data_IF_440234478457
#
_entry.id   IF_440234478457
#
_cell.length_a   1.000
_cell.length_b   1.000
_cell.length_c   1.000
_cell.angle_alpha   90.00
_cell.angle_beta   90.00
_cell.angle_gamma   90.00
#
_symmetry.space_group_name_H-M   'P 1'
#
loop_
_entity.id
_entity.type
_entity.pdbx_description
1 polymer ?
#
# COMPACT_ATOMS: atom_id res chain seq x y z
N UNK A 1 -76.37 29.23 48.07
CA UNK A 1 -76.48 28.86 46.60
C UNK A 1 -76.26 29.59 45.62
N UNK A 2 -75.51 29.90 45.23
CA UNK A 2 -75.01 30.91 43.48
C UNK A 2 -73.53 31.08 43.73
N UNK A 3 -72.56 30.60 43.98
CA UNK A 3 -71.61 30.68 43.44
C UNK A 3 -70.95 29.92 42.35
N UNK A 4 -71.16 30.40 41.24
CA UNK A 4 -70.82 29.25 40.07
C UNK A 4 -71.03 29.80 38.73
N UNK A 5 -71.11 31.20 38.55
CA UNK A 5 -70.97 31.97 37.22
C UNK A 5 -69.86 32.91 36.96
N UNK A 6 -69.13 32.82 38.48
CA UNK A 6 -67.66 34.63 37.89
C UNK A 6 -66.59 33.47 37.39
N UNK A 7 -66.26 31.83 38.13
CA UNK A 7 -65.26 31.00 37.92
C UNK A 7 -64.85 30.54 36.56
N UNK A 8 -65.85 30.83 35.43
CA UNK A 8 -65.97 30.26 34.07
C UNK A 8 -65.69 31.22 32.91
N UNK A 9 -65.81 32.71 33.26
CA UNK A 9 -64.68 33.66 32.32
C UNK A 9 -63.35 34.16 32.94
N UNK A 10 -62.78 33.96 33.66
CA UNK A 10 -61.73 34.07 33.90
C UNK A 10 -60.63 32.57 33.57
N UNK A 11 -61.25 31.62 33.41
CA UNK A 11 -60.76 30.67 32.98
C UNK A 11 -60.46 30.89 31.21
N UNK A 12 -61.11 31.05 30.69
CA UNK A 12 -61.06 31.47 29.47
C UNK A 12 -60.15 32.07 29.03
N UNK A 13 -60.09 33.99 30.16
CA UNK A 13 -59.33 35.17 29.95
C UNK A 13 -57.80 34.38 29.22
N UNK A 14 -57.42 33.32 30.24
CA UNK A 14 -56.11 33.22 30.97
C UNK A 14 -55.69 32.07 29.83
N UNK A 15 -56.64 30.76 29.58
CA UNK A 15 -56.09 29.87 28.53
C UNK A 15 -55.77 30.55 27.01
N UNK A 16 -56.75 31.34 26.71
CA UNK A 16 -55.97 32.28 25.65
C UNK A 16 -54.93 33.21 25.06
N UNK A 17 -54.54 33.87 26.58
CA UNK A 17 -53.22 34.26 26.74
C UNK A 17 -52.26 33.53 26.77
N UNK A 18 -52.48 32.33 26.91
CA UNK A 18 -51.17 31.10 27.57
C UNK A 18 -51.04 30.62 26.15
N UNK A 19 -52.11 30.85 24.93
CA UNK A 19 -52.30 29.96 23.51
C UNK A 19 -51.67 30.81 22.95
N UNK A 20 -51.50 31.64 23.10
CA UNK A 20 -50.92 33.13 22.10
C UNK A 20 -49.00 33.30 22.80
N UNK A 21 -48.83 33.49 23.98
CA UNK A 21 -47.76 33.34 24.53
C UNK A 21 -46.70 32.09 23.88
N UNK A 22 -47.29 31.09 23.64
CA UNK A 22 -46.60 29.69 22.52
C UNK A 22 -45.80 30.17 21.31
N UNK A 23 -46.20 31.74 20.59
CA UNK A 23 -46.02 32.07 19.60
C UNK A 23 -44.50 32.92 19.38
N UNK A 24 -43.76 32.51 20.82
CA UNK A 24 -42.08 33.32 20.36
C UNK A 24 -41.24 32.24 20.10
N UNK A 25 -41.58 30.79 18.96
CA UNK A 25 -40.70 30.23 18.49
C UNK A 25 -39.68 31.09 18.68
N UNK A 26 -38.21 31.27 19.35
CA UNK A 26 -37.00 31.52 19.06
C UNK A 26 -36.88 31.88 17.86
N UNK A 27 -36.94 33.52 17.24
CA UNK A 27 -36.95 34.01 16.09
C UNK A 27 -35.44 33.60 16.14
N UNK A 28 -35.31 32.80 15.02
CA UNK A 28 -33.36 32.37 14.67
C UNK A 28 -32.79 33.62 14.58
N UNK A 29 -32.17 34.02 15.65
CA UNK A 29 -30.79 34.65 15.64
C UNK A 29 -30.47 35.61 14.66
N UNK A 30 -30.45 36.65 13.66
CA UNK A 30 -30.41 37.58 12.38
C UNK A 30 -29.15 37.16 12.16
N UNK A 31 -28.49 36.34 11.09
CA UNK A 31 -27.06 36.09 11.00
C UNK A 31 -26.37 37.51 10.65
N UNK A 32 -25.79 37.85 11.68
CA UNK A 32 -24.91 39.15 10.98
C UNK A 32 -23.35 38.42 10.94
N UNK A 33 -22.85 39.97 10.02
CA UNK A 33 -21.43 39.75 9.63
C UNK A 33 -21.09 39.43 8.16
N UNK A 34 -20.11 39.08 7.35
CA UNK A 34 -19.55 39.43 6.31
C UNK A 34 -20.56 38.63 4.92
N UNK A 35 -21.12 37.37 5.82
CA UNK A 35 -21.38 36.22 4.85
C UNK A 35 -22.86 36.40 4.67
N UNK A 36 -23.58 37.32 5.56
CA UNK A 36 -24.94 37.24 5.49
C UNK A 36 -25.91 37.59 3.79
N UNK A 37 -25.08 38.34 3.46
CA UNK A 37 -25.72 38.34 2.04
C UNK A 37 -25.15 37.50 0.99
N UNK A 38 -24.53 36.02 1.64
CA UNK A 38 -24.58 34.55 0.58
C UNK A 38 -25.61 34.04 1.37
N UNK A 39 -26.81 33.81 2.17
CA UNK A 39 -27.65 33.20 2.68
C UNK A 39 -29.11 33.27 2.01
N UNK A 40 -29.26 32.00 1.75
CA UNK A 40 -30.96 31.62 1.28
C UNK A 40 -31.75 32.00 2.03
N UNK A 41 -33.25 31.90 1.78
CA UNK A 41 -33.62 32.12 2.82
C UNK A 41 -33.91 30.72 3.57
N UNK A 42 -34.55 30.66 4.94
CA UNK A 42 -34.32 29.29 5.94
C UNK A 42 -33.14 28.73 6.18
N UNK A 43 -31.97 29.58 5.81
CA UNK A 43 -30.50 28.94 5.85
C UNK A 43 -30.68 29.85 7.16
N UNK A 44 -29.65 29.19 8.24
CA UNK A 44 -29.12 29.77 9.48
C UNK A 44 -27.39 29.20 9.54
N UNK A 45 -26.09 30.15 9.72
CA UNK A 45 -24.80 29.95 10.37
C UNK A 45 -24.69 29.38 11.31
N UNK A 46 -24.44 27.91 11.81
CA UNK A 46 -24.06 27.85 13.17
C UNK A 46 -22.63 27.69 13.72
N UNK A 47 -21.92 27.84 12.51
CA UNK A 47 -20.42 28.04 12.66
C UNK A 47 -19.81 29.15 11.55
N UNK A 48 -18.58 29.93 11.81
CA UNK A 48 -17.88 30.72 10.73
C UNK A 48 -16.72 30.65 11.01
N UNK A 49 -15.52 29.98 9.88
CA UNK A 49 -14.12 29.85 10.18
C UNK A 49 -13.69 30.93 9.53
N UNK A 50 -12.75 31.80 9.25
CA UNK A 50 -12.05 32.49 8.68
C UNK A 50 -11.00 31.98 8.27
N UNK A 51 -10.43 32.08 6.94
CA UNK A 51 -9.11 31.78 6.42
C UNK A 51 -8.54 32.52 5.44
N UNK A 52 -7.81 33.75 5.91
CA UNK A 52 -7.29 34.73 4.86
C UNK A 52 -8.46 35.56 4.64
N UNK A 53 -8.85 35.28 3.22
CA UNK A 53 -10.17 36.09 2.30
C UNK A 53 -11.11 35.28 2.22
N UNK A 54 -10.80 33.77 2.76
CA UNK A 54 -11.62 32.77 2.32
C UNK A 54 -12.83 32.95 4.10
N UNK A 55 -14.16 32.32 3.79
CA UNK A 55 -14.92 31.96 5.09
C UNK A 55 -15.24 30.53 4.91
N UNK A 56 -15.31 29.56 5.63
CA UNK A 56 -16.08 28.46 5.69
C UNK A 56 -17.39 28.41 6.78
N UNK A 57 -18.40 28.02 6.26
CA UNK A 57 -19.56 28.29 6.93
C UNK A 57 -20.27 26.82 7.33
N UNK A 58 -20.31 26.78 8.00
CA UNK A 58 -21.38 25.58 8.63
C UNK A 58 -22.95 26.09 8.33
N UNK A 59 -24.24 25.55 7.83
CA UNK A 59 -25.45 25.67 7.40
C UNK A 59 -26.38 25.01 7.83
N UNK A 60 -27.31 25.20 8.50
CA UNK A 60 -28.57 24.43 8.86
C UNK A 60 -29.49 25.25 7.47
N UNK A 61 -30.11 23.92 6.96
CA UNK A 61 -31.43 24.76 6.11
C UNK A 61 -32.61 24.33 7.11
N UNK A 62 -33.72 25.02 7.03
CA UNK A 62 -35.05 24.15 7.82
C UNK A 62 -35.98 24.83 6.48
N UNK A 63 -36.93 24.07 6.00
CA UNK A 63 -38.39 23.81 4.74
C UNK A 63 -39.10 24.29 5.90
N UNK A 64 -39.28 26.32 5.89
CA UNK A 64 -39.85 26.78 6.83
C UNK A 64 -41.34 26.50 5.71
N UNK A 65 -41.94 25.46 5.78
CA UNK A 65 -43.67 25.42 5.01
C UNK A 65 -44.02 23.58 4.55
N UNK A 66 -44.47 23.29 5.74
CA UNK A 66 -45.49 21.82 5.61
C UNK A 66 -45.24 21.15 4.43
N UNK A 67 -44.58 19.90 4.34
CA UNK A 67 -45.38 18.73 3.90
C UNK A 67 -44.96 17.54 5.10
N UNK A 68 -45.78 16.58 5.43
CA UNK A 68 -45.97 15.44 6.38
C UNK A 68 -45.16 14.71 6.51
N UNK A 69 -43.90 14.48 5.66
CA UNK A 69 -43.12 13.32 5.16
C UNK A 69 -41.58 13.32 5.57
N UNK A 70 -40.78 14.54 5.50
CA UNK A 70 -39.55 14.75 5.79
C UNK A 70 -39.12 16.34 6.28
N UNK A 71 -39.18 16.46 7.44
CA UNK A 71 -38.96 17.71 8.32
C UNK A 71 -37.90 17.05 8.44
N UNK A 72 -36.33 17.00 7.69
CA UNK A 72 -35.29 17.05 7.52
C UNK A 72 -34.57 18.18 7.70
N UNK A 73 -33.78 18.67 9.11
CA UNK A 73 -32.69 19.63 8.77
C UNK A 73 -31.46 19.03 8.04
N UNK A 74 -31.44 19.68 7.12
CA UNK A 74 -30.47 19.44 6.11
C UNK A 74 -29.31 20.39 6.77
N UNK A 75 -28.07 19.85 7.16
CA UNK A 75 -26.49 20.54 7.60
C UNK A 75 -25.66 19.79 5.77
N UNK A 76 -24.98 21.45 5.90
CA UNK A 76 -23.96 21.14 4.52
C UNK A 76 -22.78 22.12 5.09
N UNK A 77 -21.80 22.48 4.32
CA UNK A 77 -20.73 23.56 4.58
C UNK A 77 -20.90 24.18 3.04
N UNK A 78 -20.55 25.79 3.63
CA UNK A 78 -20.27 26.62 2.30
C UNK A 78 -18.71 27.46 2.25
N UNK A 79 -18.64 27.86 1.04
CA UNK A 79 -17.31 28.38 1.25
C UNK A 79 -17.39 29.88 0.30
N UNK A 80 -17.33 30.76 1.11
CA UNK A 80 -17.06 31.89 0.57
C UNK A 80 -15.72 32.70 0.10
N UNK A 81 -15.56 33.41 -0.52
CA UNK A 81 -14.53 34.05 -0.80
C UNK A 81 -14.75 35.76 -0.73
N UNK A 82 -14.38 36.67 0.15
CA UNK A 82 -15.13 37.54 0.58
C UNK A 82 -16.09 37.63 0.93
N UNK A 83 -17.18 38.31 0.16
CA UNK A 83 -18.92 38.50 0.04
C UNK A 83 -19.39 37.58 -1.24
N UNK A 84 -18.44 36.48 -1.75
CA UNK A 84 -19.23 35.74 -2.62
C UNK A 84 -18.86 34.00 -2.64
N UNK A 85 -20.12 33.76 -2.84
CA UNK A 85 -19.69 31.94 -2.74
C UNK A 85 -19.01 31.25 -4.09
N UNK A 86 -18.27 30.46 -3.46
CA UNK A 86 -17.37 29.94 -4.02
C UNK A 86 -17.45 28.40 -4.28
N UNK A 87 -18.35 27.65 -3.05
CA UNK A 87 -19.24 26.48 -3.08
C UNK A 87 -20.37 26.90 -2.35
N UNK A 88 -21.48 26.38 -3.40
CA UNK A 88 -22.86 26.70 -2.30
C UNK A 88 -22.82 25.53 -1.70
N UNK A 89 -22.81 24.39 -1.38
CA UNK A 89 -23.14 23.17 -0.98
C UNK A 89 -22.34 21.79 -0.65
N UNK A 90 -21.39 21.95 -0.15
CA UNK A 90 -20.55 20.76 0.47
C UNK A 90 -20.86 19.80 1.69
N UNK A 91 -20.59 18.20 1.46
CA UNK A 91 -20.62 17.69 2.47
C UNK A 91 -19.38 17.75 3.00
N UNK A 92 -18.17 18.26 2.65
CA UNK A 92 -16.87 18.34 3.64
C UNK A 92 -16.00 19.66 2.93
N UNK A 93 -15.77 20.15 3.86
CA UNK A 93 -14.59 20.92 3.49
C UNK A 93 -13.30 20.93 4.34
N UNK A 94 -12.31 20.72 3.81
CA UNK A 94 -10.52 20.56 4.80
C UNK A 94 -9.93 21.36 4.27
N UNK A 95 -9.71 22.41 5.19
CA UNK A 95 -8.40 23.31 4.89
C UNK A 95 -7.11 22.48 4.56
N UNK A 96 -5.84 23.12 3.83
CA UNK A 96 -4.49 22.02 3.62
C UNK A 96 -3.67 22.88 4.24
N UNK A 97 -3.88 22.55 5.51
CA UNK A 97 -2.73 23.25 6.29
C UNK A 97 -1.33 23.36 6.12
N UNK A 98 -0.46 24.93 6.36
CA UNK A 98 1.13 24.75 6.25
C UNK A 98 1.60 25.17 4.87
N UNK A 99 0.55 25.77 4.12
CA UNK A 99 0.24 26.40 2.75
C UNK A 99 0.41 28.37 2.92
N UNK A 100 1.23 28.77 2.67
CA UNK A 100 1.27 30.22 2.54
C UNK A 100 -0.01 31.06 1.95
N UNK A 101 -0.80 30.49 0.83
CA UNK A 101 -2.33 30.94 0.81
C UNK A 101 -3.31 29.76 0.87
N UNK A 102 -4.25 29.97 1.20
CA UNK A 102 -5.30 29.40 1.84
C UNK A 102 -6.07 28.14 0.81
N UNK A 103 -5.98 27.41 1.08
CA UNK A 103 -6.17 26.43 0.36
C UNK A 103 -7.24 25.12 0.88
N UNK A 104 -8.32 24.34 0.06
CA UNK A 104 -9.00 23.99 0.59
C UNK A 104 -9.21 22.71 -0.62
N UNK A 105 -9.65 20.97 0.08
CA UNK A 105 -10.53 20.47 -0.01
C UNK A 105 -11.91 20.63 -0.64
N UNK A 106 -12.68 20.12 -1.29
CA UNK A 106 -14.14 20.08 -0.83
C UNK A 106 -14.64 18.96 -1.75
N UNK A 107 -15.62 18.44 -1.64
CA UNK A 107 -16.42 17.31 -1.59
C UNK A 107 -18.06 17.84 -1.54
N UNK A 108 -18.33 18.78 -3.43
CA UNK A 108 -19.48 19.22 -3.79
C UNK A 108 -20.15 18.56 -4.36
N UNK A 109 -21.63 18.67 -4.21
CA UNK A 109 -22.77 18.25 -4.90
C UNK A 109 -22.87 19.08 -5.98
N UNK A 110 -22.46 19.06 -7.37
CA UNK A 110 -22.38 19.28 -8.92
C UNK A 110 -22.91 17.61 -9.55
N UNK A 111 -23.65 17.34 -9.60
CA UNK A 111 -24.10 16.04 -10.80
C UNK A 111 -22.80 14.79 -10.35
N UNK A 112 -22.81 14.29 -9.08
CA UNK A 112 -22.79 13.00 -8.29
C UNK A 112 -21.46 13.51 -7.59
N UNK A 113 -21.98 13.85 -6.68
CA UNK A 113 -19.89 14.15 -5.54
C UNK A 113 -19.17 14.48 -5.96
N UNK A 114 -18.33 15.50 -6.19
CA UNK A 114 -16.77 15.90 -6.86
C UNK A 114 -16.18 16.28 -5.95
N UNK A 115 -14.87 16.18 -6.29
CA UNK A 115 -14.13 16.70 -5.28
C UNK A 115 -13.10 17.86 -6.05
N UNK A 116 -13.11 19.02 -5.64
CA UNK A 116 -12.09 19.95 -6.07
C UNK A 116 -11.05 20.37 -4.82
N UNK A 117 -10.23 21.05 -5.45
CA UNK A 117 -9.07 21.82 -4.96
C UNK A 117 -9.65 23.51 -5.18
N UNK A 118 -9.49 23.86 -3.90
CA UNK A 118 -9.93 25.45 -4.48
C UNK A 118 -8.80 26.19 -3.08
N UNK A 119 -7.94 27.03 -3.95
CA UNK A 119 -7.45 28.49 -3.29
C UNK A 119 -7.61 29.73 -4.12
N UNK A 120 -6.40 30.31 -3.64
CA UNK A 120 -6.35 32.13 -4.42
C UNK A 120 -4.94 31.87 -5.42
N UNK A 121 -5.70 32.83 -6.28
CA UNK A 121 -4.46 32.74 -7.22
C UNK A 121 -4.86 34.49 -7.90
N UNK A 122 -3.51 35.28 -7.49
CA UNK A 122 -3.83 37.12 -7.62
C UNK A 122 -5.08 37.79 -7.02
N UNK A 123 -5.11 37.29 -5.77
CA UNK A 123 -6.25 37.81 -5.13
C UNK A 123 -7.97 37.30 -5.55
N UNK A 124 -7.79 36.30 -6.28
CA UNK A 124 -9.25 35.63 -7.19
C UNK A 124 -9.30 34.39 -6.19
N UNK A 125 -10.67 33.41 -5.54
CA UNK A 125 -10.54 31.82 -5.52
C UNK A 125 -10.60 30.83 -7.05
N UNK A 126 -9.85 30.56 -7.07
CA UNK A 126 -9.84 29.34 -8.20
C UNK A 126 -10.36 27.94 -7.64
N UNK A 127 -10.67 27.54 -8.57
CA UNK A 127 -11.71 26.20 -8.01
C UNK A 127 -11.33 25.51 -9.84
N UNK A 128 -10.82 24.42 -8.70
CA UNK A 128 -10.27 23.29 -9.86
C UNK A 128 -10.88 21.88 -9.98
N UNK A 129 -11.41 21.18 -10.49
CA UNK A 129 -11.89 19.73 -10.24
C UNK A 129 -10.62 19.11 -10.34
N UNK A 130 -10.68 17.79 -9.32
CA UNK A 130 -9.65 16.96 -8.85
C UNK A 130 -10.03 15.63 -9.89
N UNK A 131 -9.46 15.27 -11.17
CA UNK A 131 -10.02 14.56 -12.41
C UNK A 131 -9.13 13.15 -11.98
N UNK A 132 -9.88 12.24 -10.94
CA UNK A 132 -9.52 10.69 -9.98
C UNK A 132 -9.87 9.61 -11.06
N UNK A 133 -10.39 9.89 -12.28
CA UNK A 133 -10.73 8.70 -13.22
C UNK A 133 -12.32 7.82 -12.61
N UNK A 134 -12.47 7.07 -13.08
CA UNK A 134 -14.02 6.12 -12.31
C UNK A 134 -13.72 5.52 -11.02
N UNK A 135 -14.36 6.38 -10.32
CA UNK A 135 -14.42 6.10 -8.24
C UNK A 135 -15.68 4.49 -8.21
N UNK A 136 -16.19 4.31 -9.46
CA UNK A 136 -17.24 3.13 -9.36
C UNK A 136 -16.58 1.99 -9.32
N UNK A 137 -15.36 1.85 -9.71
CA UNK A 137 -14.60 0.40 -9.74
C UNK A 137 -14.01 0.37 -8.63
N UNK A 138 -14.03 -0.65 -7.85
CA UNK A 138 -13.20 -1.41 -7.01
C UNK A 138 -11.66 -1.35 -6.92
N UNK A 139 -10.94 -1.31 -7.43
CA UNK A 139 -9.89 -1.79 -8.38
C UNK A 139 -9.26 -0.40 -8.11
N UNK A 140 -10.13 0.89 -8.46
CA UNK A 140 -9.96 2.27 -8.19
C UNK A 140 -9.74 3.19 -7.10
N UNK A 141 -10.37 2.17 -6.24
CA UNK A 141 -10.67 2.59 -4.46
C UNK A 141 -9.38 3.38 -4.14
N UNK A 142 -9.69 4.59 -4.03
CA UNK A 142 -8.50 5.18 -2.83
C UNK A 142 -8.39 4.66 -1.78
N UNK A 143 -7.27 4.41 -0.98
CA UNK A 143 -7.05 3.95 0.54
C UNK A 143 -6.98 5.61 1.16
N UNK A 144 -7.82 5.74 2.32
CA UNK A 144 -7.81 6.48 2.95
C UNK A 144 -7.81 5.97 4.56
N UNK A 145 -7.13 7.15 5.44
CA UNK A 145 -7.66 7.08 6.69
C UNK A 145 -8.53 8.12 7.29
N UNK A 146 -9.49 7.86 8.30
CA UNK A 146 -10.09 9.04 8.96
C UNK A 146 -9.49 10.50 8.77
N UNK A 147 -7.76 10.29 9.15
CA UNK A 147 -6.96 11.43 9.28
C UNK A 147 -6.58 11.92 7.87
N UNK A 148 -7.02 11.35 6.98
CA UNK A 148 -5.99 11.41 5.53
C UNK A 148 -7.44 11.27 4.33
N UNK A 149 -7.91 11.79 4.42
CA UNK A 149 -9.34 12.08 2.98
C UNK A 149 -8.64 12.74 2.12
N UNK A 150 -8.28 13.78 1.85
CA UNK A 150 -7.79 14.14 0.84
C UNK A 150 -6.22 13.95 0.40
N UNK A 151 -5.90 12.57 0.66
CA UNK A 151 -4.33 12.00 0.18
C UNK A 151 -3.43 12.25 1.54
N UNK A 152 -1.74 11.49 1.53
CA UNK A 152 -0.82 12.04 2.68
C UNK A 152 -0.23 12.96 2.00
N UNK A 153 0.12 13.66 2.90
CA UNK A 153 1.36 14.78 3.03
C UNK A 153 2.49 14.03 2.75
N UNK A 154 3.00 14.69 1.46
CA UNK A 154 4.56 14.17 0.81
C UNK A 154 5.35 14.93 0.70
N UNK A 155 5.34 16.28 0.44
CA UNK A 155 6.03 17.34 0.52
C UNK A 155 5.33 18.49 1.21
N UNK A 156 5.85 19.97 1.56
CA UNK A 156 4.86 20.85 1.42
C UNK A 156 4.42 21.15 0.20
N UNK A 157 2.92 20.89 -0.05
CA UNK A 157 2.12 21.79 -1.10
C UNK A 157 2.27 20.62 -1.96
N UNK A 158 2.30 19.67 -1.77
CA UNK A 158 2.17 17.90 -2.38
C UNK A 158 1.54 16.85 -1.54
N UNK A 159 0.02 15.96 -1.85
CA UNK A 159 0.13 14.98 -1.27
C UNK A 159 -0.15 13.50 -2.27
N UNK A 160 0.19 12.51 -1.26
CA UNK A 160 0.39 11.55 -2.05
C UNK A 160 -1.21 10.91 -2.40
N UNK A 161 -1.53 9.84 -3.26
CA UNK A 161 -3.43 9.58 -3.11
C UNK A 161 -2.72 8.00 -3.45
N UNK A 162 -2.51 7.26 -2.94
CA UNK A 162 -2.90 5.74 -2.82
C UNK A 162 -3.94 5.36 -3.67
N UNK A 163 -3.72 3.98 -4.05
CA UNK A 163 -5.27 3.10 -4.46
C UNK A 163 -4.80 1.86 -4.30
N UNK A 164 -5.98 1.16 -4.45
CA UNK A 164 -6.13 -0.54 -4.19
C UNK A 164 -5.07 -1.28 -5.26
N UNK A 165 -5.60 -1.02 -6.25
CA UNK A 165 -5.08 -2.02 -7.61
C UNK A 165 -4.57 -1.16 -9.03
N UNK A 166 -4.72 -0.06 -8.80
CA UNK A 166 -4.24 0.87 -10.38
C UNK A 166 -2.89 2.15 -9.04
N UNK A 167 -2.43 2.56 -10.19
CA UNK A 167 -1.87 2.88 -9.87
C UNK A 167 -2.03 4.68 -8.95
N UNK A 168 -1.50 5.08 -7.83
CA UNK A 168 -1.45 6.05 -7.41
C UNK A 168 -1.52 7.06 -7.91
N UNK A 169 -1.50 8.49 -7.57
CA UNK A 169 -1.63 9.74 -8.23
C UNK A 169 -0.98 11.05 -7.21
N UNK A 170 0.10 11.94 -7.54
CA UNK A 170 0.68 12.92 -6.84
C UNK A 170 -0.37 13.93 -7.38
N UNK A 171 -0.91 15.02 -5.87
CA UNK A 171 -1.58 16.03 -6.20
C UNK A 171 -0.79 17.76 -5.84
N UNK A 172 -0.13 17.99 -6.91
CA UNK A 172 0.71 19.87 -6.53
C UNK A 172 -0.24 21.04 -6.34
N UNK A 173 -0.30 21.90 -5.41
CA UNK A 173 -0.97 22.88 -5.65
C UNK A 173 0.47 24.08 -5.65
N UNK A 174 -0.25 24.88 -6.58
CA UNK A 174 0.24 26.22 -7.12
C UNK A 174 1.53 26.21 -8.20
N UNK A 175 1.17 25.54 -9.36
CA UNK A 175 -0.33 25.38 -9.88
C UNK A 175 -0.60 24.35 -9.73
N UNK A 176 -2.30 23.68 -9.76
CA UNK A 176 -2.44 22.65 -9.46
C UNK A 176 -1.99 21.87 -10.81
N UNK A 177 -1.34 20.37 -10.22
CA UNK A 177 -1.09 19.41 -11.23
C UNK A 177 -1.15 17.90 -10.83
N UNK A 178 -1.79 17.10 -11.52
CA UNK A 178 -2.42 15.72 -11.31
C UNK A 178 -1.28 15.17 -11.88
N UNK A 179 -0.30 14.24 -10.98
CA UNK A 179 0.47 13.37 -11.69
C UNK A 179 0.02 11.66 -11.30
N UNK A 180 0.21 11.16 -12.24
CA UNK A 180 -0.90 9.48 -12.30
C UNK A 180 1.03 8.96 -12.23
N UNK A 181 1.37 8.05 -11.35
CA UNK A 181 2.22 7.47 -11.02
C UNK A 181 2.22 6.43 -11.89
N UNK A 182 3.39 5.53 -12.45
CA UNK A 182 3.30 4.45 -13.37
C UNK A 182 2.69 3.31 -12.91
N UNK A 183 2.07 2.47 -13.68
CA UNK A 183 1.58 1.17 -13.56
C UNK A 183 2.46 0.14 -12.86
N UNK A 184 2.18 -0.67 -11.94
CA UNK A 184 3.41 -1.75 -11.67
C UNK A 184 3.57 -3.27 -12.14
N UNK A 185 1.96 -2.91 -12.91
CA UNK A 185 1.43 -4.48 -13.09
C UNK A 185 2.12 -5.38 -14.47
N UNK A 186 3.36 -6.05 -13.87
CA UNK A 186 3.14 -7.43 -14.51
C UNK A 186 2.63 -8.95 -14.30
N UNK A 187 1.68 -8.95 -15.03
CA UNK A 187 0.71 -9.93 -14.20
C UNK A 187 1.36 -11.26 -14.73
N UNK A 188 2.42 -11.33 -14.86
CA UNK A 188 2.65 -12.62 -15.57
C UNK A 188 3.86 -13.11 -14.82
N UNK A 189 4.39 -12.12 -14.38
CA UNK A 189 5.60 -12.43 -13.34
C UNK A 189 5.53 -12.51 -12.16
N UNK A 190 4.42 -11.70 -11.63
CA UNK A 190 3.56 -11.08 -10.35
C UNK A 190 4.57 -10.68 -9.34
N UNK A 191 5.79 -9.81 -9.73
CA UNK A 191 5.93 -8.93 -8.64
C UNK A 191 5.55 -7.77 -8.71
N UNK A 192 4.82 -7.50 -7.36
CA UNK A 192 3.28 -6.90 -7.03
C UNK A 192 4.69 -5.90 -6.37
N UNK A 193 4.78 -4.64 -6.57
CA UNK A 193 4.87 -3.28 -5.91
C UNK A 193 3.82 -2.21 -5.89
N UNK A 194 3.36 -1.91 -4.78
CA UNK A 194 2.56 -0.85 -4.88
C UNK A 194 2.41 0.09 -3.97
N UNK A 195 3.62 -0.16 -3.20
CA UNK A 195 3.27 1.07 -1.94
C UNK A 195 4.79 1.92 -2.57
N UNK A 196 4.69 3.52 -2.80
CA UNK A 196 5.26 4.31 -2.84
C UNK A 196 6.47 4.29 -2.09
N UNK A 197 7.53 4.58 -1.75
CA UNK A 197 8.71 4.65 -1.37
C UNK A 197 9.40 5.85 -0.82
N UNK A 198 9.87 6.02 -2.48
CA UNK A 198 10.53 7.22 -2.85
C UNK A 198 10.31 7.74 -4.15
N UNK A 199 10.32 9.41 -4.10
CA UNK A 199 10.55 9.86 -5.46
C UNK A 199 12.16 10.59 -5.80
N UNK A 200 12.83 10.73 -7.40
CA UNK A 200 13.96 10.89 -7.51
C UNK A 200 13.85 12.07 -7.53
N UNK A 201 15.30 12.77 -7.64
CA UNK A 201 15.19 14.40 -7.11
C UNK A 201 14.50 15.24 -8.59
N UNK A 202 14.79 14.35 -9.42
CA UNK A 202 13.79 15.35 -10.90
C UNK A 202 12.62 14.55 -11.00
N UNK A 203 12.10 14.13 -9.76
CA UNK A 203 10.31 13.52 -10.08
C UNK A 203 10.56 12.14 -11.36
N UNK A 204 11.28 11.55 -12.26
CA UNK A 204 10.98 11.49 -13.04
C UNK A 204 11.10 9.43 -12.60
N UNK A 205 11.34 9.30 -11.76
CA UNK A 205 11.87 7.49 -11.49
C UNK A 205 11.00 7.90 -9.90
N UNK A 206 10.57 6.16 -9.11
CA UNK A 206 9.51 6.12 -8.29
C UNK A 206 9.87 4.66 -8.01
N UNK A 207 10.66 5.04 -6.56
CA UNK A 207 10.69 3.54 -5.97
C UNK A 207 9.72 2.86 -5.34
N UNK A 208 9.45 1.82 -5.38
CA UNK A 208 8.19 0.85 -4.88
C UNK A 208 8.42 -0.28 -4.05
N UNK A 209 7.82 -0.84 -3.15
CA UNK A 209 8.07 -2.09 -2.19
C UNK A 209 6.70 -2.63 -2.49
N UNK A 210 6.41 -3.71 -1.92
CA UNK A 210 5.54 -5.11 -2.30
C UNK A 210 4.66 -4.69 -0.89
N UNK A 211 5.45 -4.54 0.70
CA UNK A 211 4.54 -4.43 1.35
C UNK A 211 5.06 -2.76 1.98
N UNK A 212 4.46 -2.48 2.80
CA UNK A 212 3.78 -1.31 3.58
C UNK A 212 4.41 -1.59 5.17
N UNK A 213 3.97 -2.78 5.57
CA UNK A 213 4.88 -3.22 7.27
C UNK A 213 5.97 -4.70 6.63
N UNK A 214 6.30 -4.77 5.64
CA UNK A 214 7.37 -5.97 5.88
C UNK A 214 8.11 -6.06 4.62
N UNK A 215 8.73 -5.03 3.89
CA UNK A 215 9.05 -4.48 2.73
C UNK A 215 9.99 -6.29 2.29
N UNK A 216 9.92 -6.71 1.24
CA UNK A 216 10.75 -7.45 0.55
C UNK A 216 11.61 -7.37 -0.22
N UNK A 217 10.98 -6.65 -1.55
CA UNK A 217 12.24 -6.04 -2.67
C UNK A 217 11.93 -4.45 -2.71
N UNK A 218 12.88 -3.36 -3.50
CA UNK A 218 13.08 -2.14 -4.08
C UNK A 218 12.48 -2.57 -5.73
N UNK A 219 11.39 -1.82 -6.03
CA UNK A 219 11.91 -2.11 -7.88
C UNK A 219 11.74 -0.49 -8.19
N UNK A 220 12.27 -0.23 -8.25
CA UNK A 220 12.66 1.53 -9.80
C UNK A 220 11.89 1.41 -10.46
N UNK A 221 11.01 2.30 -10.96
CA UNK A 221 9.96 2.29 -12.04
C UNK A 221 10.30 4.03 -12.32
N UNK A 222 10.69 4.16 -13.93
CA UNK A 222 10.29 5.87 -14.59
C UNK A 222 8.72 6.15 -14.66
N UNK A 223 8.94 7.22 -15.18
CA UNK A 223 7.32 7.94 -15.32
C UNK A 223 7.04 7.15 -16.79
N UNK A 224 7.53 6.33 -17.78
CA UNK A 224 7.11 5.81 -18.92
C UNK A 224 6.67 4.34 -18.63
N UNK A 225 6.65 3.72 -17.11
CA UNK A 225 6.90 2.41 -16.85
C UNK A 225 7.78 1.45 -16.74
N UNK A 226 8.68 2.02 -17.58
CA UNK A 226 10.13 1.11 -17.49
C UNK A 226 10.72 0.80 -16.32
N UNK A 227 10.99 -0.51 -15.84
CA UNK A 227 11.32 -0.74 -14.64
C UNK A 227 13.22 -1.11 -14.64
N UNK A 228 13.48 -1.10 -13.46
CA UNK A 228 15.31 -1.58 -13.55
C UNK A 228 14.42 -2.60 -13.05
N UNK A 229 16.09 -3.40 -12.39
CA UNK A 229 16.15 -4.90 -11.92
C UNK A 229 15.51 -4.34 -10.40
N UNK A 230 14.74 -5.26 -9.49
CA UNK A 230 14.59 -5.18 -8.39
C UNK A 230 15.53 -5.50 -7.56
N UNK A 231 15.84 -4.60 -6.99
CA UNK A 231 16.50 -5.02 -5.49
C UNK A 231 15.61 -5.65 -4.61
N UNK A 232 16.55 -7.01 -4.33
CA UNK A 232 16.03 -8.28 -3.58
C UNK A 232 16.68 -7.52 -1.76
N UNK A 233 15.90 -7.77 -0.95
CA UNK A 233 16.26 -6.91 0.50
C UNK A 233 15.74 -7.97 1.56
N UNK A 234 16.56 -8.14 2.41
CA UNK A 234 15.94 -8.98 3.48
C UNK A 234 14.35 -8.28 4.31
N UNK A 235 13.70 -9.33 4.08
CA UNK A 235 12.59 -8.99 5.05
C UNK A 235 12.67 -7.88 6.20
N UNK A 236 12.31 -6.56 6.15
CA UNK A 236 12.43 -5.82 7.16
C UNK A 236 10.70 -5.46 7.85
N UNK A 237 10.78 -5.68 8.86
CA UNK A 237 9.67 -5.26 10.12
C UNK A 237 10.02 -3.86 10.25
N UNK A 238 8.93 -2.80 9.66
CA UNK A 238 8.67 -1.57 10.00
C UNK A 238 7.94 -1.59 10.85
N UNK A 239 7.91 -0.19 11.93
CA UNK A 239 7.41 -0.10 13.47
C UNK A 239 6.08 -0.70 13.26
N UNK A 240 5.11 -1.15 14.01
CA UNK A 240 3.36 -1.01 13.83
C UNK A 240 2.56 0.16 13.25
N UNK A 241 1.72 -0.33 12.24
CA UNK A 241 1.03 0.91 11.76
C UNK A 241 0.37 1.56 12.89
N UNK A 242 0.56 2.88 12.68
CA UNK A 242 0.02 3.72 13.93
C UNK A 242 -1.19 4.10 13.59
N UNK A 243 -2.25 4.65 14.14
CA UNK A 243 -3.21 5.28 14.23
C UNK A 243 -4.07 6.32 13.17
N UNK A 244 -5.20 6.21 13.15
CA UNK A 244 -5.92 6.71 12.16
C UNK A 244 -5.06 8.22 11.65
N UNK A 245 -5.29 8.65 12.85
CA UNK A 245 -4.67 10.32 12.63
C UNK A 245 -3.04 10.57 12.05
N UNK A 246 -2.62 9.38 12.02
CA UNK A 246 -0.89 9.50 11.71
C UNK A 246 -0.76 8.98 10.15
N UNK A 247 0.17 9.55 9.83
CA UNK A 247 0.48 9.37 7.79
C UNK A 247 0.99 7.93 7.93
N UNK A 248 0.28 6.80 7.69
CA UNK A 248 1.16 5.39 7.66
C UNK A 248 1.77 5.30 6.77
N UNK A 249 2.31 5.93 5.57
CA UNK A 249 3.15 5.91 4.88
C UNK A 249 4.40 6.60 4.99
N UNK A 250 4.59 7.25 6.05
CA UNK A 250 5.99 7.91 7.36
C UNK A 250 6.83 6.69 7.31
N UNK A 251 6.37 5.56 7.63
CA UNK A 251 7.57 4.29 8.17
C UNK A 251 8.17 4.07 6.72
N UNK A 252 7.75 4.06 5.91
CA UNK A 252 7.90 3.12 4.56
C UNK A 252 9.07 4.34 3.72
N UNK A 253 8.69 5.48 4.23
CA UNK A 253 9.44 6.93 3.24
C UNK A 253 10.75 6.94 4.36
N UNK A 254 10.15 7.17 5.38
CA UNK A 254 11.69 7.51 6.37
C UNK A 254 12.90 5.87 6.04
N UNK A 255 12.24 4.87 6.32
CA UNK A 255 12.92 3.46 6.03
C UNK A 255 13.58 3.93 4.84
N UNK A 256 12.99 3.84 3.56
CA UNK A 256 13.48 4.19 2.38
C UNK A 256 14.86 5.07 2.42
N UNK A 257 14.71 5.91 2.72
CA UNK A 257 15.59 7.98 2.74
C UNK A 257 16.64 7.06 3.64
N UNK A 258 16.48 6.69 4.99
CA UNK A 258 18.08 6.00 5.58
C UNK A 258 18.28 4.51 5.06
N UNK A 259 17.83 4.06 4.03
CA UNK A 259 18.43 2.83 3.56
C UNK A 259 19.23 2.83 2.20
N UNK A 260 18.53 3.79 1.55
CA UNK A 260 18.83 4.17 -0.07
C UNK A 260 19.16 5.53 -0.37
N UNK A 261 20.06 5.35 -1.69
CA UNK A 261 19.86 7.12 -1.91
C UNK A 261 19.94 6.83 -3.47
N UNK A 262 19.86 8.17 -4.35
CA UNK A 262 19.18 8.12 -5.77
C UNK A 262 20.46 8.34 -6.28
N UNK A 263 20.52 7.59 -7.24
CA UNK A 263 22.31 7.59 -8.28
C UNK A 263 21.60 7.45 -9.58
N UNK A 264 22.35 7.77 -10.37
CA UNK A 264 21.99 7.46 -12.12
C UNK A 264 23.06 5.44 -12.39
N UNK A 265 22.45 4.89 -12.54
CA UNK A 265 22.98 4.05 -13.53
C UNK A 265 24.03 3.94 -14.37
N UNK A 266 24.65 3.05 -14.87
CA UNK A 266 25.38 2.89 -16.33
C UNK A 266 24.82 3.33 -17.37
N UNK A 267 23.33 3.40 -17.26
CA UNK A 267 22.74 3.74 -18.53
C UNK A 267 22.08 5.27 -18.47
N UNK A 268 22.48 5.81 -17.33
CA UNK A 268 22.42 7.59 -17.06
C UNK A 268 20.74 7.52 -16.19
N UNK A 269 19.87 6.07 -16.05
CA UNK A 269 18.62 6.34 -15.36
C UNK A 269 18.63 6.27 -14.12
N UNK A 270 17.51 6.85 -13.10
CA UNK A 270 17.49 6.50 -11.87
C UNK A 270 17.19 5.34 -11.13
N UNK A 271 18.65 4.89 -9.96
CA UNK A 271 18.24 3.45 -9.50
C UNK A 271 17.91 4.02 -8.21
N UNK A 272 17.56 3.01 -7.61
CA UNK A 272 18.10 2.96 -5.89
C UNK A 272 19.41 2.25 -5.26
N UNK A 273 20.22 3.29 -4.74
CA UNK A 273 21.27 2.80 -4.15
C UNK A 273 21.02 2.72 -3.01
N UNK A 274 21.69 0.96 -2.47
CA UNK A 274 21.92 1.04 -0.84
C UNK A 274 22.68 1.94 -0.30
N UNK A 275 22.65 2.15 0.64
CA UNK A 275 23.90 3.66 1.82
C UNK A 275 24.80 2.49 2.60
N UNK A 276 24.38 1.58 2.98
CA UNK A 276 25.31 0.72 3.78
C UNK A 276 26.66 -0.05 2.74
N UNK A 277 27.64 -0.13 2.87
CA UNK A 277 28.13 -0.89 1.95
C UNK A 277 27.74 -2.60 1.75
N UNK A 278 28.29 -2.75 0.29
CA UNK A 278 27.79 -4.06 0.46
C UNK A 278 28.87 -5.24 1.15
N UNK A 279 28.03 -5.82 2.13
CA UNK A 279 28.63 -6.86 2.71
C UNK A 279 29.26 -8.07 1.89
N UNK A 280 30.29 -8.39 2.48
CA UNK A 280 31.47 -8.82 1.19
C UNK A 280 30.45 -10.25 1.18
N UNK A 281 30.62 -10.45 -0.42
CA UNK A 281 29.59 -11.32 -0.80
C UNK A 281 30.09 -12.88 -0.53
N UNK A 282 28.48 -13.79 -0.09
CA UNK A 282 28.81 -15.13 0.15
C UNK A 282 29.84 -15.99 -0.76
N UNK A 283 30.39 -16.73 -0.19
CA UNK A 283 31.37 -17.43 -0.85
C UNK A 283 30.83 -18.55 -2.46
N UNK A 284 29.02 -18.53 -2.09
CA UNK A 284 28.23 -19.08 -3.04
C UNK A 284 27.12 -18.54 -2.97
N UNK A 285 27.53 -17.24 -3.69
CA UNK A 285 25.59 -16.32 -3.83
C UNK A 285 24.27 -17.13 -3.93
N UNK A 286 24.39 -18.04 -5.05
CA UNK A 286 23.26 -19.02 -5.51
C UNK A 286 23.15 -19.94 -4.29
N UNK A 287 23.59 -19.98 -3.51
CA UNK A 287 22.94 -21.32 -2.72
C UNK A 287 22.97 -20.53 -1.25
N UNK A 288 24.08 -19.38 -0.84
CA UNK A 288 23.10 -18.56 0.07
C UNK A 288 21.77 -18.01 0.29
N UNK A 289 21.28 -17.60 -0.88
CA UNK A 289 19.66 -17.36 -0.87
C UNK A 289 18.80 -18.43 -0.61
N UNK A 290 18.84 -19.46 -0.44
CA UNK A 290 18.12 -20.82 -0.37
C UNK A 290 18.35 -21.16 1.21
N UNK A 291 19.77 -20.61 1.91
CA UNK A 291 20.40 -20.95 2.96
C UNK A 291 19.82 -20.07 3.91
N UNK A 292 19.79 -18.69 4.09
CA UNK A 292 19.33 -18.20 5.06
C UNK A 292 18.93 -16.48 4.08
N UNK A 293 17.78 -16.34 4.68
CA UNK A 293 16.85 -15.10 4.03
C UNK A 293 17.98 -13.49 4.44
N UNK A 294 18.77 -13.95 5.65
CA UNK A 294 19.15 -12.04 5.90
C UNK A 294 20.52 -12.27 5.11
N UNK A 295 21.09 -13.12 4.93
CA UNK A 295 22.60 -13.11 4.05
C UNK A 295 22.11 -13.20 2.60
N UNK A 296 21.40 -14.11 2.21
CA UNK A 296 21.40 -14.41 0.65
C UNK A 296 20.39 -13.11 0.14
N UNK A 297 19.01 -12.66 0.58
CA UNK A 297 18.55 -11.46 0.05
C UNK A 297 19.54 -10.15 -0.18
N UNK A 298 20.69 -10.21 0.42
CA UNK A 298 21.46 -8.84 0.23
C UNK A 298 22.57 -8.70 -1.14
N UNK A 299 22.29 -10.02 -1.37
CA UNK A 299 23.05 -10.12 -2.85
C UNK A 299 21.95 -9.86 -4.34
N UNK A 300 22.48 -9.70 -5.03
CA UNK A 300 21.31 -9.23 -6.57
C UNK A 300 22.48 -9.53 -7.47
N UNK A 301 21.70 -9.51 -9.08
CA UNK A 301 22.49 -10.80 -9.99
C UNK A 301 22.18 -9.93 -11.23
N UNK A 302 21.92 -8.68 -11.09
CA UNK A 302 22.06 -7.88 -12.50
C UNK A 302 23.88 -7.28 -12.97
N UNK A 303 23.27 -7.29 -13.74
CA UNK A 303 24.96 -6.29 -15.06
C UNK A 303 24.39 -4.92 -15.12
N UNK A 304 23.19 -4.60 -14.72
CA UNK A 304 22.83 -3.47 -14.48
C UNK A 304 23.47 -2.44 -13.66
N UNK A 305 23.25 -2.83 -12.27
CA UNK A 305 23.33 -2.54 -10.89
C UNK A 305 25.25 -2.43 -10.73
N UNK A 306 25.51 -1.62 -10.59
CA UNK A 306 27.52 -2.00 -9.80
C UNK A 306 27.34 -2.44 -8.44
N UNK A 307 26.53 -2.38 -7.81
CA UNK A 307 26.42 -3.43 -6.86
C UNK A 307 26.13 -4.66 -6.79
N UNK A 308 25.62 -5.39 -7.70
CA UNK A 308 25.35 -6.35 -7.89
C UNK A 308 26.38 -7.63 -8.32
N UNK A 309 26.23 -8.70 -8.21
CA UNK A 309 27.14 -9.68 -8.80
C UNK A 309 27.86 -9.27 -10.05
N UNK A 310 29.16 -8.96 -10.20
CA UNK A 310 29.71 -9.00 -11.53
C UNK A 310 30.18 -10.18 -12.75
N UNK A 311 29.90 -11.76 -12.17
CA UNK A 311 29.73 -12.53 -12.72
C UNK A 311 27.91 -13.18 -13.09
N UNK A 312 27.25 -12.59 -13.16
CA UNK A 312 26.41 -12.67 -13.74
C UNK A 312 25.71 -11.31 -14.47
N UNK A 313 24.83 -12.06 -15.20
CA UNK A 313 23.84 -11.69 -16.54
C UNK A 313 23.06 -11.55 -16.96
N UNK A 314 21.82 -10.40 -16.93
CA UNK A 314 19.98 -10.87 -17.67
C UNK A 314 20.19 -12.13 -18.48
N UNK A 315 19.36 -13.22 -17.96
CA UNK A 315 19.60 -14.37 -19.44
C UNK A 315 18.68 -13.88 -20.59
N UNK A 316 19.18 -14.18 -21.78
CA UNK A 316 18.83 -14.22 -22.84
C UNK A 316 17.64 -15.40 -23.30
N UNK A 317 16.89 -14.76 -23.79
CA UNK A 317 15.71 -15.96 -24.32
C UNK A 317 15.90 -16.98 -24.40
N UNK A 318 17.27 -17.36 -25.49
CA UNK A 318 17.78 -18.54 -25.80
C UNK A 318 18.42 -19.18 -24.61
N UNK A 319 18.60 -18.77 -23.50
CA UNK A 319 19.45 -18.99 -22.04
C UNK A 319 18.54 -19.63 -21.25
N UNK A 320 17.29 -18.75 -21.22
CA UNK A 320 15.80 -19.08 -20.30
C UNK A 320 15.81 -20.18 -20.98
N UNK A 321 14.79 -20.21 -22.56
CA UNK A 321 14.28 -21.79 -23.37
C UNK A 321 15.24 -22.87 -22.72
N UNK A 322 15.98 -22.81 -22.95
CA UNK A 322 17.23 -23.99 -22.47
C UNK A 322 17.12 -25.00 -21.24
N UNK A 323 16.42 -23.50 -20.17
CA UNK A 323 16.11 -24.12 -18.23
C UNK A 323 15.35 -24.46 -18.54
N UNK A 324 13.93 -23.38 -18.91
CA UNK A 324 12.78 -23.37 -19.16
C UNK A 324 11.84 -23.17 -20.17
N UNK A 325 11.80 -23.91 -21.02
CA UNK A 325 10.92 -24.32 -22.65
C UNK A 325 9.72 -23.64 -22.30
N UNK A 326 8.98 -23.81 -21.48
CA UNK A 326 7.53 -22.97 -21.45
C UNK A 326 7.67 -21.06 -21.30
N UNK A 327 8.33 -21.26 -20.52
CA UNK A 327 8.30 -19.69 -20.01
C UNK A 327 10.11 -19.42 -20.27
N UNK A 328 10.19 -18.77 -21.58
CA UNK A 328 11.27 -18.15 -22.45
C UNK A 328 11.52 -16.38 -21.92
N UNK A 329 10.52 -15.61 -21.59
CA UNK A 329 10.67 -14.47 -21.65
C UNK A 329 10.34 -13.98 -20.11
N UNK A 330 10.91 -14.85 -18.99
CA UNK A 330 10.87 -14.33 -17.97
C UNK A 330 11.56 -13.02 -17.62
N UNK A 331 11.11 -11.92 -16.98
CA UNK A 331 12.31 -10.25 -16.78
C UNK A 331 13.32 -10.61 -16.29
N UNK A 332 13.15 -11.07 -15.21
CA UNK A 332 13.73 -11.39 -14.15
C UNK A 332 14.96 -12.17 -13.93
N UNK A 333 15.47 -12.53 -15.11
CA UNK A 333 16.00 -14.03 -15.26
C UNK A 333 17.70 -14.03 -15.72
N UNK A 334 18.44 -14.61 -14.75
CA UNK A 334 19.81 -14.31 -14.51
C UNK A 334 20.81 -15.53 -15.00
N UNK A 335 21.54 -15.43 -15.91
CA UNK A 335 22.71 -17.03 -15.77
C UNK A 335 24.17 -16.04 -15.68
N UNK A 336 24.58 -16.53 -14.81
CA UNK A 336 26.50 -17.02 -14.43
C UNK A 336 27.38 -16.61 -15.63
N UNK A 337 27.92 -15.77 -15.74
CA UNK A 337 28.77 -15.23 -16.72
C UNK A 337 29.96 -16.35 -17.19
N UNK A 338 30.19 -17.14 -16.23
CA UNK A 338 31.61 -18.17 -16.08
C UNK A 338 30.45 -19.94 -15.28
N UNK A 339 30.83 -20.93 -15.47
CA UNK A 339 30.35 -22.25 -15.04
C UNK A 339 30.32 -21.89 -13.46
N UNK A 340 28.55 -22.27 -12.48
CA UNK A 340 28.72 -21.82 -11.69
C UNK A 340 27.89 -22.83 -11.02
N UNK A 341 28.74 -23.61 -10.13
CA UNK A 341 27.73 -24.96 -9.18
C UNK A 341 27.18 -24.24 -8.24
N UNK A 342 25.70 -24.92 -8.01
CA UNK A 342 25.03 -24.82 -7.00
C UNK A 342 24.22 -25.96 -6.20
N UNK A 343 24.64 -26.71 -5.10
CA UNK A 343 23.71 -27.86 -4.50
C UNK A 343 24.20 -28.81 -5.56
N UNK A 344 25.12 -29.05 -6.03
CA UNK A 344 26.07 -30.54 -6.57
C UNK A 344 25.50 -30.69 -8.14
N UNK A 345 24.78 -29.07 -8.72
CA UNK A 345 25.00 -29.24 -10.24
C UNK A 345 25.13 -27.95 -10.68
N UNK A 346 25.29 -27.85 -12.13
CA UNK A 346 25.64 -26.44 -12.85
C UNK A 346 24.68 -25.63 -12.50
N UNK A 347 24.39 -24.37 -12.18
CA UNK A 347 23.47 -23.55 -12.85
C UNK A 347 22.94 -22.66 -14.15
N UNK A 348 22.25 -23.20 -14.14
CA UNK A 348 21.32 -22.88 -15.79
C UNK A 348 20.85 -21.47 -15.55
N UNK A 349 19.67 -21.22 -14.71
CA UNK A 349 19.32 -20.10 -14.77
C UNK A 349 18.79 -19.53 -13.47
N UNK A 350 18.95 -18.48 -12.79
CA UNK A 350 18.48 -18.22 -11.33
C UNK A 350 17.23 -16.93 -12.12
N UNK A 351 16.14 -17.14 -11.45
CA UNK A 351 14.97 -16.04 -11.41
C UNK A 351 14.33 -15.43 -10.36
N UNK A 352 14.40 -14.35 -10.11
CA UNK A 352 13.48 -13.44 -9.62
C UNK A 352 12.14 -12.97 -9.65
N UNK A 353 11.44 -13.70 -8.80
CA UNK A 353 9.71 -13.75 -9.07
C UNK A 353 9.28 -13.17 -7.62
N UNK A 354 7.80 -13.94 -7.36
CA UNK A 354 6.76 -14.11 -6.54
C UNK A 354 7.27 -15.46 -5.89
N UNK A 355 7.38 -15.59 -4.67
CA UNK A 355 6.84 -16.69 -3.76
C UNK A 355 5.49 -16.55 -3.54
N UNK A 356 4.88 -17.43 -2.34
CA UNK A 356 3.81 -17.64 -2.19
C UNK A 356 2.69 -16.29 -1.46
N UNK A 357 1.51 -16.15 -2.02
CA UNK A 357 0.90 -14.89 -1.33
C UNK A 357 1.18 -13.78 -1.79
N UNK A 358 2.37 -13.12 -2.30
CA UNK A 358 2.81 -12.34 -3.01
C UNK A 358 4.21 -11.87 -2.36
N UNK A 359 4.96 -12.61 -1.54
CA UNK A 359 6.29 -11.90 -1.21
C UNK A 359 6.95 -12.14 -2.42
N UNK A 360 8.45 -11.92 -2.27
CA UNK A 360 9.08 -11.68 -3.70
C UNK A 360 10.15 -13.14 -2.88
N UNK A 361 11.05 -13.85 -4.46
CA UNK A 361 11.60 -14.65 -4.53
C UNK A 361 12.38 -15.98 -4.96
N UNK A 362 13.48 -16.48 -5.09
CA UNK A 362 14.36 -17.49 -6.12
C UNK A 362 13.85 -18.21 -6.87
N UNK A 363 14.19 -18.68 -7.85
CA UNK A 363 14.19 -20.05 -8.47
C UNK A 363 15.27 -20.12 -9.47
N UNK A 364 16.08 -21.40 -8.60
CA UNK A 364 17.29 -22.00 -9.06
C UNK A 364 16.72 -22.87 -10.05
N UNK A 365 17.24 -23.10 -11.10
CA UNK A 365 17.25 -24.28 -12.22
C UNK A 365 18.77 -24.86 -12.24
N UNK A 366 18.82 -26.24 -11.98
CA UNK A 366 20.61 -26.89 -11.77
C UNK A 366 20.20 -27.89 -12.34
N UNK A 367 21.28 -28.29 -13.41
CA UNK A 367 21.27 -30.06 -13.59
C UNK A 367 21.56 -30.69 -12.84
N UNK A 368 21.63 -31.00 -11.44
CA UNK A 368 22.08 -31.78 -10.57
C UNK A 368 19.80 -32.81 -10.47
N UNK A 369 20.25 -34.30 -10.04
CA UNK A 369 19.31 -34.61 -10.11
C UNK A 369 18.44 -34.51 -8.43
N UNK A 370 17.32 -34.62 -8.13
CA UNK A 370 16.49 -34.02 -6.94
C UNK A 370 16.85 -33.90 -5.43
N UNK A 371 17.17 -35.80 -5.72
CA UNK A 371 17.52 -36.22 -4.70
C UNK A 371 18.86 -35.99 -4.35
N UNK A 372 20.22 -36.05 -5.05
CA UNK A 372 21.44 -35.25 -5.26
C UNK A 372 21.39 -33.76 -4.52
N UNK A 373 20.36 -32.57 -5.23
CA UNK A 373 20.26 -31.68 -4.40
C UNK A 373 19.70 -31.58 -3.29
N UNK A 374 18.75 -32.19 -3.11
CA UNK A 374 18.42 -32.09 -1.88
C UNK A 374 19.42 -32.38 -0.73
N UNK A 375 20.20 -33.51 -0.89
CA UNK A 375 21.23 -34.14 -0.33
C UNK A 375 22.29 -32.81 0.07
N UNK A 376 22.40 -32.23 -1.06
CA UNK A 376 23.97 -31.30 -0.80
C UNK A 376 23.63 -30.63 0.02
N UNK A 377 22.22 -29.96 -0.03
CA UNK A 377 21.02 -29.25 0.85
C UNK A 377 21.62 -29.42 2.14
N UNK A 378 20.98 -30.27 2.62
CA UNK A 378 20.70 -30.92 3.83
C UNK A 378 22.71 -31.05 4.56
N UNK A 379 23.50 -31.56 3.25
CA UNK A 379 25.21 -31.39 3.95
C UNK A 379 25.22 -29.53 4.60
N UNK A 380 24.73 -28.92 3.79
CA UNK A 380 25.45 -27.45 3.93
C UNK A 380 24.54 -27.08 5.08
N UNK A 381 23.25 -27.08 5.28
CA UNK A 381 22.89 -26.80 6.64
C UNK A 381 23.03 -27.32 7.63
N UNK A 382 23.73 -28.60 7.57
CA UNK A 382 24.15 -29.35 8.96
C UNK A 382 25.51 -29.05 9.09
N UNK A 383 26.24 -28.51 8.29
CA UNK A 383 27.60 -28.26 7.86
C UNK A 383 27.82 -26.80 8.74
N UNK A 384 26.76 -26.18 8.38
CA UNK A 384 26.23 -24.33 9.20
C UNK A 384 25.95 -24.85 10.23
N UNK A 385 25.18 -26.05 11.23
CA UNK A 385 24.68 -25.86 11.97
C UNK A 385 22.80 -25.25 11.96
N UNK A 386 22.83 -24.95 10.90
CA UNK A 386 20.98 -24.57 10.54
C UNK A 386 20.04 -25.22 10.78
N UNK A 387 19.30 -25.23 11.61
CA UNK A 387 18.59 -26.09 12.12
C UNK A 387 16.77 -26.36 11.00
N UNK A 388 16.26 -27.59 10.84
CA UNK A 388 15.47 -27.75 9.61
C UNK A 388 14.81 -28.84 10.19
N UNK A 389 13.15 -28.73 9.25
CA UNK A 389 12.43 -29.93 8.96
C UNK A 389 12.41 -30.46 7.44
N UNK A 390 12.50 -31.61 7.27
CA UNK A 390 12.28 -31.79 5.60
C UNK A 390 10.78 -32.27 5.80
N UNK A 391 10.29 -32.23 4.78
CA UNK A 391 8.62 -32.63 4.89
C UNK A 391 9.18 -34.26 4.74
N UNK A 392 9.31 -34.84 3.90
CA UNK A 392 9.70 -36.63 4.05
C UNK A 392 9.86 -37.00 5.29
N UNK A 393 10.89 -36.86 6.46
CA UNK A 393 10.63 -36.91 7.62
C UNK A 393 9.48 -37.10 8.42
N UNK A 394 8.28 -35.75 8.19
CA UNK A 394 7.26 -36.10 8.73
C UNK A 394 6.19 -37.16 9.00
N UNK A 395 5.63 -37.34 9.84
CA UNK A 395 4.92 -38.69 10.19
C UNK A 395 3.64 -38.77 9.13
N UNK A 396 3.29 -39.38 8.80
CA UNK A 396 1.96 -39.75 8.29
C UNK A 396 0.90 -40.42 9.15
N UNK A 397 -0.27 -39.12 8.79
CA UNK A 397 -1.77 -39.13 9.95
C UNK A 397 -2.26 -40.28 9.18
N UNK A 398 -3.29 -41.06 10.06
CA UNK A 398 -4.36 -41.88 9.63
C UNK A 398 -4.79 -41.71 8.32
N UNK A 399 -5.20 -40.36 7.93
CA UNK A 399 -5.68 -40.34 6.47
C UNK A 399 -4.99 -39.72 5.99
N UNK A 400 -3.31 -40.55 5.72
CA UNK A 400 -2.24 -40.30 4.77
C UNK A 400 -1.48 -39.23 4.78
N UNK A 401 -2.18 -37.79 5.53
CA UNK A 401 -1.38 -36.65 5.02
C UNK A 401 -0.31 -36.49 5.96
N UNK A 402 0.69 -35.59 5.56
CA UNK A 402 1.57 -35.48 6.11
C UNK A 402 1.84 -34.59 7.48
N UNK A 403 2.11 -34.60 8.60
CA UNK A 403 1.86 -34.13 10.06
C UNK A 403 3.33 -33.69 10.39
N UNK A 404 3.86 -32.59 10.38
CA UNK A 404 4.93 -32.21 10.61
C UNK A 404 5.04 -31.14 12.14
N UNK A 405 4.05 -31.05 12.85
CA UNK A 405 3.78 -30.37 14.17
C UNK A 405 4.65 -30.67 15.02
N UNK A 406 4.96 -31.86 15.59
CA UNK A 406 5.55 -32.61 16.41
C UNK A 406 7.43 -32.25 16.16
N UNK A 407 7.93 -32.37 14.74
CA UNK A 407 9.28 -31.96 14.44
C UNK A 407 9.65 -30.77 14.00
N UNK A 408 8.21 -29.48 13.74
CA UNK A 408 8.47 -28.11 13.77
C UNK A 408 8.29 -27.44 15.28
N UNK A 409 7.81 -28.36 15.82
CA UNK A 409 7.91 -27.78 17.63
C UNK A 409 9.38 -27.82 17.96
N UNK A 410 9.44 -29.32 18.00
CA UNK A 410 10.73 -29.85 18.47
C UNK A 410 12.27 -29.37 17.87
N UNK A 411 12.34 -29.20 16.58
CA UNK A 411 13.69 -28.83 16.18
C UNK A 411 13.51 -26.90 15.59
N UNK A 412 12.20 -26.11 15.14
CA UNK A 412 12.51 -24.93 15.29
C UNK A 412 11.21 -23.82 16.33
N UNK A 413 10.89 -24.61 17.26
CA UNK A 413 10.18 -24.00 18.11
C UNK A 413 9.02 -23.40 17.48
N UNK A 414 8.15 -23.69 16.34
CA UNK A 414 6.93 -22.98 15.77
C UNK A 414 5.44 -24.37 16.26
N UNK A 415 4.82 -23.67 16.25
CA UNK A 415 3.41 -23.95 17.13
C UNK A 415 2.89 -24.63 15.81
N UNK A 416 1.32 -25.28 16.56
CA UNK A 416 1.21 -26.33 15.42
C UNK A 416 0.09 -25.26 14.40
N UNK A 417 0.83 -26.11 13.04
CA UNK A 417 0.40 -25.09 11.76
C UNK A 417 -1.06 -25.82 10.95
N UNK A 418 -1.84 -26.17 11.63
CA UNK A 418 -2.65 -27.11 11.04
C UNK A 418 -3.71 -26.39 10.64
N UNK A 419 -4.13 -25.35 10.95
CA UNK A 419 -4.85 -24.09 9.62
C UNK A 419 -4.34 -23.65 9.07
N UNK A 420 -3.04 -22.85 9.39
CA UNK A 420 -2.56 -22.13 8.91
C UNK A 420 -2.06 -22.42 7.51
N UNK A 421 -1.19 -21.27 6.48
CA UNK A 421 -0.71 -21.71 5.18
C UNK A 421 0.23 -22.70 4.82
N UNK A 422 1.32 -23.04 6.16
CA UNK A 422 2.47 -24.03 6.06
C UNK A 422 2.03 -25.43 6.23
N UNK A 423 1.15 -25.47 7.43
CA UNK A 423 0.64 -27.05 7.59
C UNK A 423 -0.08 -27.18 6.49
N UNK A 424 -0.98 -26.77 5.73
CA UNK A 424 -1.61 -26.80 4.55
C UNK A 424 -1.01 -27.01 3.34
N UNK A 425 0.02 -26.35 3.27
CA UNK A 425 1.35 -26.79 2.07
C UNK A 425 2.09 -28.17 2.54
N UNK A 426 2.35 -28.32 3.76
CA UNK A 426 3.05 -29.35 4.30
C UNK A 426 2.25 -30.75 3.88
N UNK A 427 1.25 -30.68 4.52
CA UNK A 427 0.17 -31.96 4.30
C UNK A 427 -0.34 -32.29 2.37
N UNK A 428 -0.16 -31.10 1.54
CA UNK A 428 -0.13 -31.46 -0.06
C UNK A 428 1.27 -31.02 -0.54
N UNK A 429 2.07 -31.70 -0.83
CA UNK A 429 3.60 -31.50 -1.30
C UNK A 429 2.95 -31.66 -2.64
N UNK A 430 3.80 -30.89 -3.40
CA UNK A 430 3.48 -31.33 -4.99
C UNK A 430 4.01 -32.62 -5.53
N UNK A 431 3.75 -34.08 -6.22
CA UNK A 431 4.64 -34.60 -6.55
C UNK A 431 5.50 -34.70 -7.13
N UNK A 432 6.86 -35.75 -6.53
CA UNK A 432 8.17 -35.54 -6.74
C UNK A 432 9.11 -34.20 -5.82
N UNK A 433 8.14 -33.57 -4.65
CA UNK A 433 8.73 -32.59 -4.15
C UNK A 433 9.09 -32.47 -2.98
N UNK A 434 10.55 -32.04 -2.65
CA UNK A 434 10.75 -32.29 -0.85
C UNK A 434 11.04 -30.53 -0.74
N UNK A 435 10.26 -30.56 0.46
CA UNK A 435 10.30 -29.26 1.21
C UNK A 435 11.44 -29.63 2.66
N UNK A 436 11.50 -28.17 2.71
CA UNK A 436 12.63 -27.77 3.68
C UNK A 436 12.13 -26.50 4.56
N UNK A 437 11.68 -26.64 5.83
CA UNK A 437 11.17 -25.72 6.65
C UNK A 437 12.38 -25.33 7.59
N UNK A 438 13.04 -24.13 7.59
CA UNK A 438 13.86 -23.23 8.14
C UNK A 438 13.49 -21.98 9.35
N UNK A 439 14.11 -21.59 9.98
CA UNK A 439 13.47 -20.37 10.85
C UNK A 439 12.90 -19.50 9.62
N UNK A 440 13.82 -19.04 8.86
CA UNK A 440 13.57 -17.87 8.14
C UNK A 440 13.13 -18.15 6.67
N UNK A 441 13.15 -19.47 6.15
CA UNK A 441 12.65 -19.84 4.97
C UNK A 441 11.62 -20.80 4.51
N UNK A 442 11.18 -20.77 3.38
CA UNK A 442 10.49 -22.65 3.43
C UNK A 442 11.31 -22.59 1.92
N UNK A 443 11.34 -23.65 1.74
CA UNK A 443 12.47 -23.80 0.42
C UNK A 443 12.01 -25.75 -0.38
N UNK A 444 11.58 -25.40 -1.02
CA UNK A 444 11.20 -26.79 -2.00
C UNK A 444 11.98 -27.30 -3.41
N UNK A 445 12.58 -28.56 -3.28
CA UNK A 445 13.02 -29.23 -4.30
C UNK A 445 11.99 -29.60 -5.06
N UNK A 446 12.32 -29.67 -6.61
CA UNK A 446 11.08 -29.99 -7.63
C UNK A 446 11.63 -30.49 -8.60
N UNK A 447 11.40 -31.88 -8.98
CA UNK A 447 12.06 -32.23 -10.39
C UNK A 447 11.81 -31.77 -11.57
N UNK A 448 12.17 -31.21 -11.97
CA UNK A 448 11.66 -30.91 -13.61
C UNK A 448 11.85 -32.17 -15.10
N UNK A 449 10.94 -31.59 -15.32
CA UNK A 449 10.27 -32.90 -16.95
C UNK A 449 11.63 -33.37 -17.46
N UNK A 450 12.81 -32.31 -17.36
CA UNK A 450 14.33 -33.46 -17.86
C UNK A 450 14.85 -34.03 -16.88
N UNK A 451 14.41 -33.83 -15.77
CA UNK A 451 15.16 -34.83 -15.16
C UNK A 451 15.89 -33.85 -13.88
N UNK A 452 16.34 -32.63 -14.21
CA UNK A 452 17.21 -31.85 -13.22
C UNK A 452 16.20 -30.90 -12.09
N UNK A 453 16.77 -30.00 -11.23
CA UNK A 453 16.20 -29.70 -10.27
C UNK A 453 15.95 -28.18 -10.29
N UNK A 454 14.42 -27.81 -9.59
CA UNK A 454 14.17 -26.29 -9.70
C UNK A 454 14.17 -26.50 -8.05
N UNK A 455 15.11 -25.79 -7.59
CA UNK A 455 14.88 -25.09 -6.55
C UNK A 455 14.35 -23.69 -5.97
N UNK A 456 13.21 -23.46 -5.64
CA UNK A 456 12.18 -22.46 -5.35
C UNK A 456 12.00 -22.07 -3.75
N UNK A 457 12.04 -20.84 -3.02
CA UNK A 457 11.87 -20.15 -2.14
C UNK A 457 10.24 -20.02 -1.86
N UNK A 458 9.75 -20.73 -1.75
CA UNK A 458 7.92 -20.93 -1.19
C UNK A 458 7.84 -20.04 -0.18
N UNK A 459 8.52 -19.42 0.58
CA UNK A 459 8.07 -18.24 1.45
C UNK A 459 9.45 -17.83 2.32
N UNK A 460 9.77 -16.48 2.96
CA UNK A 460 10.41 -15.70 3.62
C UNK A 460 9.96 -14.89 4.91
N UNK A 461 10.68 -15.35 5.86
CA UNK A 461 10.29 -14.43 6.86
C UNK A 461 10.12 -15.47 8.59
N UNK A 462 10.40 -14.67 9.56
CA UNK A 462 10.36 -15.15 10.54
C UNK A 462 9.07 -16.11 11.03
N UNK A 463 9.03 -17.54 10.95
CA UNK A 463 8.22 -18.29 11.37
C UNK A 463 7.74 -18.67 12.72
N UNK A 464 8.42 -17.97 13.91
CA UNK A 464 8.02 -18.09 14.75
C UNK A 464 7.42 -17.20 14.88
N UNK A 465 7.26 -16.10 14.13
CA UNK A 465 6.56 -14.78 14.63
C UNK A 465 5.17 -14.47 13.68
N UNK A 466 4.66 -15.29 12.27
CA UNK A 466 3.79 -15.27 11.74
C UNK A 466 2.42 -15.61 11.96
N UNK A 467 2.62 -15.39 13.56
CA UNK A 467 0.95 -16.18 13.94
C UNK A 467 0.40 -14.56 14.39
#
# INVERSE_FOLDING_TARGET
MTTSRLVKLLGLVVLVACLFAGCFGTSPRKPEGIYVKTLFNGETVTEATRYGEFTRLSIEYSDGGGSYFSSGRNSYLRLIHRDKIVVKEARQIEPWPGLDTPTFFAESYVDDWREFLIHEAAGKPVVERIEQGDMSRDDTRRLTTEGFRYGYPWRQGVRYFPRAMTPGFLLSVFPMKLKVLPHLADLRYRLEAYTLAAISPDEQSFAYVDSMDAPTFVMVVDQTGERRDPIPIPRVELPPRPGADVNPYERVWSWFNATYTWQRDSNGKWAAKPVAPAQRAAANPAEEIFLSERIGYRSCFTAADAYCLTNWHQASRAEAAKAEPRDEAMPFAYAPSEPMRAFGGNVKLLVYGTSYWNNSGYLLYTDAAPGQAAAEYVKRLESRKIPFVRSDQCAKSSDGDRDCDGLLKSRLNIKSTYDDWLGKRLRNPRPGETMFVLPDLVISFLAAENGSTIIQTQYRGDLSRSQ
#
